data_IF_080013996937
#
_entry.id   IF_080013996937
#
_cell.length_a   1.000
_cell.length_b   1.000
_cell.length_c   1.000
_cell.angle_alpha   90.00
_cell.angle_beta   90.00
_cell.angle_gamma   90.00
#
_symmetry.space_group_name_H-M   'P 1'
#
loop_
_entity.id
_entity.type
_entity.pdbx_description
1 polymer ?
#
# COMPACT_ATOMS: atom_id res chain seq x y z
N UNK A 1 -25.90 25.15 26.43
CA UNK A 1 -26.10 26.13 25.08
C UNK A 1 -24.83 26.70 24.69
N UNK A 2 -24.71 26.39 23.21
CA UNK A 2 -23.48 26.02 22.85
C UNK A 2 -23.32 27.63 22.11
N UNK A 3 -22.28 28.35 22.44
CA UNK A 3 -21.50 29.81 22.15
C UNK A 3 -21.21 30.65 21.20
N UNK A 4 -21.17 29.71 19.96
CA UNK A 4 -21.04 29.53 18.61
C UNK A 4 -21.47 29.23 17.70
N UNK A 5 -22.89 29.66 17.82
CA UNK A 5 -24.15 29.27 16.53
C UNK A 5 -23.45 29.22 14.89
N UNK A 6 -22.53 30.51 14.52
CA UNK A 6 -22.00 30.61 13.62
C UNK A 6 -20.76 29.80 13.10
N UNK A 7 -20.03 29.03 14.47
CA UNK A 7 -19.25 28.00 13.88
C UNK A 7 -19.53 26.41 13.33
N UNK A 8 -20.95 25.99 14.27
CA UNK A 8 -21.44 24.81 14.08
C UNK A 8 -21.96 25.06 12.62
N UNK A 9 -22.84 25.99 12.37
CA UNK A 9 -23.56 25.99 10.94
C UNK A 9 -22.73 25.81 9.98
N UNK A 10 -21.11 26.80 10.07
CA UNK A 10 -20.04 26.22 8.98
C UNK A 10 -19.50 25.34 8.52
N UNK A 11 -19.76 24.07 9.97
CA UNK A 11 -18.78 23.16 10.28
C UNK A 11 -20.08 22.01 9.46
N UNK A 12 -21.44 22.52 9.81
CA UNK A 12 -22.52 21.44 9.04
C UNK A 12 -22.56 21.77 7.55
N UNK A 13 -22.25 23.04 7.20
CA UNK A 13 -22.45 23.21 5.49
C UNK A 13 -21.18 22.60 4.96
N UNK A 14 -19.98 23.01 5.55
CA UNK A 14 -18.54 21.93 5.03
C UNK A 14 -19.52 20.31 5.04
N UNK A 15 -19.95 19.72 6.28
CA UNK A 15 -19.96 18.44 6.39
C UNK A 15 -20.82 18.16 4.95
N UNK A 16 -22.24 18.78 5.00
CA UNK A 16 -23.28 18.74 3.56
C UNK A 16 -22.60 18.86 2.58
N UNK A 17 -21.01 19.72 2.09
CA UNK A 17 -20.63 19.62 0.91
C UNK A 17 -19.70 18.60 0.28
N UNK A 18 -19.06 17.77 1.66
CA UNK A 18 -18.19 16.83 1.50
C UNK A 18 -19.41 15.12 1.50
N UNK A 19 -20.12 15.38 2.13
CA UNK A 19 -20.81 14.19 2.37
C UNK A 19 -21.84 13.78 1.67
N UNK A 20 -22.42 15.05 0.84
CA UNK A 20 -23.59 15.81 -0.07
C UNK A 20 -23.90 14.47 -1.03
N UNK A 21 -24.77 13.68 -1.01
CA UNK A 21 -25.80 13.07 -1.84
C UNK A 21 -25.38 12.34 -2.82
N UNK A 22 -24.89 10.89 -2.74
CA UNK A 22 -24.75 9.95 -3.70
C UNK A 22 -26.19 9.50 -4.43
N UNK A 23 -26.20 10.60 -5.49
CA UNK A 23 -27.58 10.34 -6.49
C UNK A 23 -27.04 8.88 -7.17
N UNK A 24 -27.79 7.53 -6.62
CA UNK A 24 -27.82 6.57 -7.28
C UNK A 24 -28.63 6.27 -8.76
N UNK A 25 -27.87 6.48 -9.94
CA UNK A 25 -28.86 6.12 -11.04
C UNK A 25 -29.13 4.72 -10.95
N UNK A 26 -30.61 4.29 -10.73
CA UNK A 26 -30.76 3.28 -11.18
C UNK A 26 -31.50 3.24 -12.68
N UNK A 27 -30.60 2.17 -13.03
CA UNK A 27 -30.74 1.69 -15.02
C UNK A 27 -31.49 0.42 -14.76
N UNK A 28 -33.04 0.18 -14.73
CA UNK A 28 -33.50 -0.89 -15.55
C UNK A 28 -33.31 -0.72 -16.63
N UNK A 29 -33.26 -1.91 -17.36
CA UNK A 29 -33.42 -1.95 -18.85
C UNK A 29 -31.76 -2.88 -19.68
N UNK A 30 -32.06 -3.98 -20.30
CA UNK A 30 -33.22 -4.62 -21.01
C UNK A 30 -32.24 -6.10 -21.16
N UNK A 31 -33.20 -7.28 -21.00
CA UNK A 31 -33.23 -8.31 -22.27
C UNK A 31 -32.37 -8.73 -23.02
N UNK A 32 -32.03 -10.12 -23.04
CA UNK A 32 -31.46 -11.35 -23.68
C UNK A 32 -31.89 -11.21 -25.07
N UNK A 33 -30.93 -12.69 -25.70
CA UNK A 33 -30.02 -12.77 -26.19
C UNK A 33 -28.92 -13.29 -27.44
N UNK A 34 -28.66 -13.82 -27.34
CA UNK A 34 -27.37 -15.05 -28.66
C UNK A 34 -27.33 -14.17 -30.16
N UNK A 35 -26.11 -14.32 -30.31
CA UNK A 35 -25.80 -15.17 -31.93
C UNK A 35 -24.29 -15.03 -32.51
N UNK A 36 -23.98 -16.13 -32.08
CA UNK A 36 -23.04 -16.64 -33.04
C UNK A 36 -22.27 -15.78 -34.66
N UNK A 37 -21.36 -16.85 -34.53
CA UNK A 37 -20.23 -16.94 -35.87
C UNK A 37 -19.36 -15.70 -36.62
N UNK A 38 -17.76 -16.69 -37.04
CA UNK A 38 -17.07 -15.42 -37.91
C UNK A 38 -15.94 -15.49 -37.90
N UNK A 39 -15.24 -16.33 -38.31
CA UNK A 39 -13.90 -17.14 -38.63
C UNK A 39 -13.84 -15.51 -39.57
N UNK A 40 -12.04 -14.84 -39.51
CA UNK A 40 -11.41 -14.31 -41.15
C UNK A 40 -9.94 -14.33 -40.81
N UNK A 41 -9.60 -15.03 -41.44
CA UNK A 41 -7.88 -15.56 -41.92
C UNK A 41 -7.19 -13.63 -41.94
N UNK A 42 -5.95 -13.47 -41.23
CA UNK A 42 -4.84 -12.73 -42.35
C UNK A 42 -4.45 -11.72 -42.16
N UNK A 43 -3.58 -11.39 -41.89
CA UNK A 43 -2.53 -10.56 -42.35
C UNK A 43 -0.98 -10.09 -41.38
N UNK A 44 0.27 -11.39 -41.58
CA UNK A 44 0.98 -11.13 -41.11
C UNK A 44 1.87 -9.65 -41.32
N UNK A 45 1.95 -8.78 -41.10
CA UNK A 45 3.00 -7.76 -41.00
C UNK A 45 4.22 -7.84 -40.53
N UNK A 46 5.21 -8.86 -41.04
CA UNK A 46 5.98 -8.48 -40.13
C UNK A 46 6.74 -7.44 -40.34
N UNK A 47 6.80 -6.43 -39.09
CA UNK A 47 7.29 -5.38 -39.11
C UNK A 47 8.80 -5.52 -38.86
N UNK A 48 10.18 -4.58 -39.70
CA UNK A 48 11.14 -4.78 -39.48
C UNK A 48 11.39 -4.80 -37.78
N UNK A 49 12.09 -5.84 -36.83
CA UNK A 49 12.48 -4.99 -35.82
C UNK A 49 13.75 -4.35 -35.69
N UNK A 50 13.60 -3.08 -34.63
CA UNK A 50 14.71 -2.38 -34.84
C UNK A 50 15.46 -3.62 -34.15
N UNK A 51 16.57 -2.82 -34.74
CA UNK A 51 18.42 -3.50 -33.90
C UNK A 51 18.16 -3.10 -32.52
N UNK A 52 17.68 -4.02 -31.75
CA UNK A 52 18.00 -3.70 -30.42
C UNK A 52 19.62 -3.36 -30.43
N UNK A 53 19.96 -2.15 -29.44
CA UNK A 53 20.72 -1.53 -28.90
C UNK A 53 21.71 -2.20 -28.36
N UNK A 54 22.83 -2.11 -27.76
CA UNK A 54 23.40 -2.92 -26.83
C UNK A 54 22.57 -2.94 -25.44
N UNK A 55 22.18 -3.64 -25.20
CA UNK A 55 21.58 -3.86 -23.52
C UNK A 55 22.93 -3.88 -22.57
N UNK A 56 22.24 -2.46 -22.37
CA UNK A 56 22.61 -1.47 -21.05
C UNK A 56 22.68 -2.36 -20.31
N UNK A 57 24.01 -2.98 -19.72
CA UNK A 57 23.85 -4.30 -18.26
C UNK A 57 23.66 -3.42 -17.23
N UNK A 58 22.05 -3.31 -16.95
CA UNK A 58 21.98 -3.13 -15.99
C UNK A 58 22.37 -4.04 -14.80
N UNK A 59 23.10 -3.06 -13.43
CA UNK A 59 23.89 -4.26 -12.42
C UNK A 59 22.94 -5.01 -11.95
N UNK A 60 23.12 -6.15 -11.89
CA UNK A 60 21.93 -6.92 -10.92
C UNK A 60 21.86 -6.48 -9.73
N UNK A 61 20.41 -6.39 -9.39
CA UNK A 61 19.80 -6.44 -8.07
C UNK A 61 20.88 -7.00 -7.30
N UNK A 62 20.69 -6.58 -6.02
CA UNK A 62 21.47 -7.55 -4.92
C UNK A 62 20.30 -8.74 -4.43
N UNK A 63 20.77 -9.67 -4.29
CA UNK A 63 19.57 -10.94 -3.93
C UNK A 63 18.98 -10.44 -2.50
N UNK A 64 17.93 -10.96 -2.17
CA UNK A 64 17.01 -11.00 -1.04
C UNK A 64 17.87 -11.82 -0.24
N UNK A 65 18.18 -11.49 1.30
CA UNK A 65 18.99 -12.32 2.00
C UNK A 65 17.73 -13.41 3.13
N UNK A 66 17.84 -14.87 2.87
CA UNK A 66 17.30 -15.69 3.86
C UNK A 66 17.16 -15.16 5.09
N UNK A 67 17.55 -14.45 5.92
CA UNK A 67 17.08 -13.36 7.60
C UNK A 67 16.31 -12.71 7.28
N UNK A 68 16.07 -12.06 5.75
CA UNK A 68 14.75 -11.07 5.02
C UNK A 68 13.66 -12.19 5.52
N UNK A 69 13.63 -13.44 4.23
CA UNK A 69 12.32 -14.21 4.15
C UNK A 69 12.28 -14.73 5.54
N UNK A 70 13.26 -14.77 6.53
CA UNK A 70 13.10 -15.53 7.93
C UNK A 70 12.10 -14.67 8.91
N UNK A 71 12.86 -13.19 8.93
CA UNK A 71 11.71 -11.93 9.35
C UNK A 71 10.35 -11.95 9.22
N UNK A 72 10.38 -12.07 8.13
CA UNK A 72 8.60 -11.71 6.84
C UNK A 72 7.89 -13.23 7.62
N UNK A 73 8.21 -14.50 7.79
CA UNK A 73 8.05 -15.21 8.38
C UNK A 73 7.87 -15.64 9.96
N UNK A 74 8.53 -14.84 10.73
CA UNK A 74 8.17 -14.56 12.21
C UNK A 74 7.24 -13.68 12.06
N UNK A 75 7.33 -12.77 11.78
CA UNK A 75 6.13 -11.65 11.66
C UNK A 75 4.61 -11.97 11.47
N UNK A 76 4.46 -13.51 10.68
CA UNK A 76 3.28 -13.71 10.54
C UNK A 76 2.84 -14.68 12.07
N UNK A 77 3.77 -14.96 13.19
CA UNK A 77 3.63 -15.54 14.17
C UNK A 77 3.62 -14.52 15.36
N UNK A 78 3.99 -13.00 15.05
CA UNK A 78 4.27 -12.53 16.19
C UNK A 78 2.80 -11.68 16.90
N UNK A 79 2.44 -11.54 17.92
CA UNK A 79 1.20 -11.17 18.24
C UNK A 79 0.52 -10.31 17.98
N UNK A 80 -0.81 -10.39 17.33
CA UNK A 80 -1.53 -9.02 16.79
C UNK A 80 -1.08 -7.41 17.46
N UNK A 81 -1.11 -6.57 16.92
CA UNK A 81 -1.25 -5.76 18.16
C UNK A 81 -2.59 -5.77 18.76
N UNK A 82 -2.62 -5.07 19.60
CA UNK A 82 -3.67 -4.90 20.53
C UNK A 82 -4.70 -4.14 20.76
N UNK A 83 -5.83 -4.69 21.03
CA UNK A 83 -7.03 -3.37 20.87
C UNK A 83 -6.72 -2.10 21.78
N UNK A 84 -7.42 -1.09 21.21
CA UNK A 84 -6.93 0.14 21.49
C UNK A 84 -7.95 0.10 22.50
N UNK A 85 -7.50 0.23 24.06
CA UNK A 85 -8.11 0.45 26.01
C UNK A 85 -8.21 2.04 25.96
N UNK A 86 -7.27 2.80 25.15
CA UNK A 86 -7.77 3.71 25.71
C UNK A 86 -7.11 4.46 26.67
N UNK A 87 -6.22 3.63 27.06
CA UNK A 87 -5.09 3.40 28.41
C UNK A 87 -3.36 3.28 28.02
N UNK A 88 -3.26 3.20 26.85
CA UNK A 88 -1.77 3.31 25.74
C UNK A 88 -1.16 4.66 26.27
N UNK A 89 0.30 4.50 26.32
CA UNK A 89 1.19 5.89 26.67
C UNK A 89 1.25 6.45 25.45
N UNK A 90 0.93 7.45 25.48
CA UNK A 90 1.34 8.49 24.22
C UNK A 90 2.54 8.61 24.16
N UNK A 91 3.24 8.25 23.06
CA UNK A 91 4.12 8.91 22.20
C UNK A 91 4.95 9.87 21.92
N UNK A 92 5.81 10.90 22.54
CA UNK A 92 5.80 12.05 22.73
C UNK A 92 6.32 12.44 20.94
N UNK A 93 5.91 13.23 20.33
CA UNK A 93 6.46 13.43 18.60
C UNK A 93 7.56 13.18 18.39
N UNK A 94 8.40 14.08 19.60
CA UNK A 94 10.07 13.72 19.29
C UNK A 94 10.93 12.24 19.45
N UNK A 95 9.90 11.61 19.75
CA UNK A 95 10.50 10.03 20.32
C UNK A 95 10.04 9.36 19.03
N UNK A 96 9.26 9.63 17.92
CA UNK A 96 8.49 8.55 17.01
C UNK A 96 9.63 8.58 16.08
N UNK A 97 10.61 8.60 15.78
CA UNK A 97 11.50 8.51 14.63
C UNK A 97 12.30 7.15 15.29
N UNK A 98 12.53 7.23 16.88
CA UNK A 98 13.11 5.98 17.45
C UNK A 98 12.32 5.05 17.78
N UNK A 99 11.26 5.65 18.00
CA UNK A 99 10.09 3.92 18.03
C UNK A 99 9.73 3.78 16.72
N UNK A 100 9.58 4.39 15.64
CA UNK A 100 9.75 3.49 14.16
C UNK A 100 11.36 2.82 13.70
N UNK A 101 12.45 3.67 13.85
CA UNK A 101 13.05 2.75 13.74
C UNK A 101 13.37 1.34 14.49
N UNK A 102 12.74 1.11 15.74
CA UNK A 102 12.82 -0.23 16.58
C UNK A 102 11.57 -1.22 15.98
N UNK A 103 10.71 -0.46 14.92
CA UNK A 103 9.77 -1.34 14.06
C UNK A 103 10.28 -1.76 13.11
N UNK A 104 11.12 -0.93 12.69
CA UNK A 104 11.48 -1.14 11.30
C UNK A 104 12.66 -1.76 11.25
N UNK A 105 13.71 -2.30 12.04
CA UNK A 105 14.43 -3.45 12.40
C UNK A 105 13.87 -4.67 12.55
N UNK A 106 12.50 -4.76 13.17
CA UNK A 106 11.87 -6.05 12.71
C UNK A 106 10.90 -6.40 11.63
N UNK A 107 10.67 -5.28 10.82
CA UNK A 107 10.22 -5.30 9.57
C UNK A 107 10.58 -5.64 8.22
N UNK A 108 10.78 -6.60 7.79
CA UNK A 108 11.24 -7.03 6.30
C UNK A 108 11.30 -5.94 5.12
N UNK A 109 12.28 -5.63 5.19
CA UNK A 109 12.70 -4.51 3.80
C UNK A 109 13.70 -5.16 2.70
N UNK A 110 13.37 -4.83 1.49
CA UNK A 110 14.18 -5.42 0.35
C UNK A 110 15.46 -4.64 0.31
N UNK A 111 16.79 -5.60 -0.34
CA UNK A 111 18.21 -4.64 -0.07
C UNK A 111 17.90 -3.90 -0.83
N UNK A 112 18.76 -2.74 0.19
CA UNK A 112 19.38 -1.50 0.15
C UNK A 112 18.26 -0.62 -0.36
N UNK A 113 16.81 -0.61 0.10
CA UNK A 113 15.57 -0.22 0.33
C UNK A 113 15.37 0.21 2.28
N UNK A 114 15.28 1.08 2.29
CA UNK A 114 14.49 1.29 3.70
C UNK A 114 13.31 2.74 2.97
N UNK A 115 12.48 2.60 4.51
CA UNK A 115 11.55 3.65 4.48
C UNK A 115 11.76 5.28 4.94
N UNK A 116 11.89 6.51 3.67
CA UNK A 116 12.00 7.83 3.88
C UNK A 116 11.13 8.64 4.45
N UNK A 117 10.70 7.71 5.07
CA UNK A 117 9.14 8.51 5.62
C UNK A 117 10.25 9.49 7.19
N UNK A 118 9.30 11.29 7.09
CA UNK A 118 9.60 12.05 7.70
C UNK A 118 8.70 11.82 8.91
N UNK A 119 9.26 11.07 9.85
CA UNK A 119 8.38 10.91 11.57
C UNK A 119 8.29 12.33 12.18
N UNK A 120 9.23 13.26 12.06
CA UNK A 120 9.40 15.04 12.59
C UNK A 120 8.70 15.95 11.57
N UNK A 121 8.06 15.29 10.53
CA UNK A 121 7.67 16.46 9.43
C UNK A 121 5.95 17.25 10.26
N UNK A 122 5.79 18.14 10.30
CA UNK A 122 4.74 18.46 10.66
C UNK A 122 3.87 18.72 9.45
N UNK A 123 2.76 18.41 9.88
CA UNK A 123 1.74 17.52 8.80
C UNK A 123 1.26 19.15 9.23
N UNK A 124 0.79 19.99 7.75
CA UNK A 124 0.16 21.19 7.23
C UNK A 124 -1.15 21.52 8.72
N UNK A 125 -1.56 20.76 9.05
CA UNK A 125 -2.09 21.44 10.50
C UNK A 125 -1.72 20.24 11.91
N UNK A 126 -2.58 20.67 12.66
CA UNK A 126 -2.86 20.07 13.93
C UNK A 126 -3.46 18.68 13.87
N UNK A 127 -3.92 18.38 12.98
CA UNK A 127 -4.78 16.88 12.36
C UNK A 127 -4.34 15.79 11.43
N UNK A 128 -2.47 16.81 10.81
CA UNK A 128 -2.34 15.55 9.85
C UNK A 128 -1.49 14.56 9.95
N UNK A 129 -0.90 14.92 11.25
CA UNK A 129 0.09 13.63 12.00
C UNK A 129 -0.64 13.56 13.28
N UNK A 130 -2.01 14.20 13.44
CA UNK A 130 -2.60 14.05 14.86
C UNK A 130 -3.17 12.45 15.23
N UNK A 131 -3.32 12.07 14.11
CA UNK A 131 -4.04 10.35 14.99
C UNK A 131 -2.59 8.94 15.16
N UNK A 132 -1.17 9.49 15.01
CA UNK A 132 -0.26 9.01 15.20
C UNK A 132 0.04 9.19 16.52
N UNK A 133 -0.03 8.76 18.03
CA UNK A 133 -0.20 8.84 18.82
C UNK A 133 0.61 7.75 19.79
N UNK A 134 0.42 6.12 19.09
CA UNK A 134 0.59 5.27 19.83
C UNK A 134 1.60 4.21 19.34
N UNK A 135 2.28 3.90 19.87
CA UNK A 135 3.17 2.66 19.63
C UNK A 135 2.95 1.86 17.96
N UNK A 136 1.35 0.97 18.63
CA UNK A 136 0.43 0.39 17.60
C UNK A 136 0.49 1.28 16.10
N UNK A 137 0.50 2.40 16.21
CA UNK A 137 0.35 3.32 14.51
C UNK A 137 0.76 3.46 14.23
N UNK A 138 2.60 3.87 14.99
CA UNK A 138 3.77 3.63 14.27
C UNK A 138 4.08 2.08 13.51
N UNK A 139 3.48 1.28 14.27
CA UNK A 139 3.92 -0.16 13.66
C UNK A 139 3.15 -0.46 12.49
N UNK A 140 1.98 -0.34 12.50
CA UNK A 140 1.38 -0.31 11.70
C UNK A 140 1.70 0.60 10.16
N UNK A 141 1.50 1.53 10.67
CA UNK A 141 2.01 2.49 9.46
C UNK A 141 3.41 1.92 9.14
N UNK A 142 4.50 1.55 9.58
CA UNK A 142 5.79 0.85 9.59
C UNK A 142 5.39 -0.26 8.30
N UNK A 143 4.55 -1.29 8.78
CA UNK A 143 4.57 -2.24 8.74
C UNK A 143 3.61 -2.18 7.00
N UNK A 144 2.61 -1.44 6.91
CA UNK A 144 1.91 -1.08 5.53
C UNK A 144 2.80 -0.52 4.68
N UNK A 145 4.31 0.29 5.12
CA UNK A 145 4.84 1.11 4.46
C UNK A 145 5.95 -0.16 3.71
N UNK A 146 6.29 -0.65 4.52
CA UNK A 146 7.19 -2.01 3.98
C UNK A 146 6.61 -2.82 3.14
N UNK A 147 5.40 -3.25 3.06
CA UNK A 147 4.70 -3.94 2.34
C UNK A 147 4.72 -3.27 0.60
N UNK A 148 4.01 -1.64 0.87
CA UNK A 148 4.22 -1.01 -0.08
C UNK A 148 5.67 -0.77 -1.03
N UNK A 149 6.52 -1.01 -0.21
CA UNK A 149 7.97 -1.01 -0.41
C UNK A 149 8.44 -2.50 -1.37
N UNK A 150 7.99 -3.73 -0.80
CA UNK A 150 7.88 -4.75 -1.39
C UNK A 150 7.13 -4.74 -2.78
N UNK A 151 5.81 -3.96 -2.48
CA UNK A 151 5.32 -4.25 -4.24
C UNK A 151 5.86 -3.46 -5.06
N UNK A 152 6.49 -2.70 -5.29
CA UNK A 152 7.02 -1.50 -5.94
C UNK A 152 8.47 -2.33 -6.56
N UNK A 153 9.42 -3.19 -5.45
CA UNK A 153 10.30 -3.43 -5.41
C UNK A 153 10.02 -5.22 -6.58
N UNK A 154 9.13 -5.60 -6.34
CA UNK A 154 8.22 -6.89 -7.30
C UNK A 154 8.00 -6.05 -8.80
N UNK A 155 7.66 -4.95 -8.43
CA UNK A 155 7.11 -4.30 -9.68
C UNK A 155 8.61 -4.42 -10.70
N UNK A 156 9.40 -3.60 -10.17
CA UNK A 156 10.56 -2.83 -10.54
C UNK A 156 11.75 -3.84 -11.01
N UNK A 157 11.86 -4.68 -10.28
CA UNK A 157 12.76 -5.52 -10.36
C UNK A 157 12.63 -7.87 -10.44
N UNK A 158 12.88 -7.66 -11.91
CA UNK A 158 12.47 -8.76 -11.94
C UNK A 158 13.01 -10.17 -12.01
N UNK A 159 14.12 -9.59 -11.08
CA UNK A 159 15.29 -11.11 -10.78
C UNK A 159 14.98 -11.13 -8.97
N UNK A 160 13.99 -10.55 -8.36
CA UNK A 160 14.08 -10.58 -7.08
C UNK A 160 12.48 -10.92 -6.90
N UNK A 161 11.54 -10.86 -7.91
CA UNK A 161 10.17 -11.25 -8.01
C UNK A 161 9.81 -12.54 -7.10
N UNK A 162 10.72 -14.14 -6.87
CA UNK A 162 10.17 -14.80 -6.44
C UNK A 162 10.55 -14.67 -4.97
N UNK A 163 11.18 -14.20 -4.27
CA UNK A 163 11.72 -13.38 -3.13
C UNK A 163 10.67 -12.56 -2.09
N UNK A 164 10.32 -11.60 -2.99
CA UNK A 164 9.04 -10.23 -2.97
C UNK A 164 7.85 -11.04 -2.96
N UNK A 165 7.94 -11.87 -4.20
CA UNK A 165 6.39 -12.70 -3.80
C UNK A 165 6.35 -13.21 -2.41
N UNK A 166 7.33 -13.92 -2.02
CA UNK A 166 7.23 -14.76 -0.53
C UNK A 166 6.85 -13.91 0.81
N UNK A 167 6.99 -12.73 0.38
CA UNK A 167 7.60 -11.53 1.75
C UNK A 167 6.00 -10.84 1.37
N UNK A 168 5.31 -10.66 0.16
CA UNK A 168 3.93 -9.97 0.12
C UNK A 168 2.85 -10.92 0.21
N UNK A 169 3.12 -12.32 0.18
CA UNK A 169 2.09 -13.35 0.52
C UNK A 169 2.34 -13.67 2.38
N UNK A 170 2.92 -13.14 3.25
CA UNK A 170 2.96 -13.19 4.10
C UNK A 170 2.06 -12.07 4.56
N UNK A 171 2.32 -10.62 3.75
CA UNK A 171 2.27 -9.86 4.46
C UNK A 171 0.68 -9.51 5.16
N UNK A 172 -0.15 -10.04 4.23
CA UNK A 172 -1.59 -10.13 4.98
C UNK A 172 -1.74 -10.80 6.14
N UNK A 173 -0.71 -10.97 6.89
CA UNK A 173 -0.74 -11.81 7.65
C UNK A 173 0.23 -11.33 8.90
N UNK A 174 0.91 -10.47 8.78
CA UNK A 174 1.30 -9.68 9.51
C UNK A 174 0.49 -8.82 10.69
N UNK A 175 0.86 -8.40 12.15
CA UNK A 175 0.28 -7.81 13.16
C UNK A 175 -1.02 -6.87 12.72
N UNK A 176 -0.38 -5.89 11.91
CA UNK A 176 -1.46 -4.97 11.63
C UNK A 176 -1.86 -5.21 10.74
N UNK A 177 -2.17 -6.02 9.58
CA UNK A 177 -2.52 -6.53 8.71
C UNK A 177 -3.32 -7.58 8.58
N UNK A 178 -3.01 -8.34 9.58
CA UNK A 178 -4.02 -9.23 10.05
C UNK A 178 -5.67 -9.40 10.05
N UNK A 179 -5.95 -8.69 10.82
CA UNK A 179 -6.76 -9.01 11.55
C UNK A 179 -8.33 -7.75 10.57
N UNK A 180 -7.79 -6.99 9.85
CA UNK A 180 -8.01 -6.00 8.62
C UNK A 180 -7.49 -5.83 7.31
N UNK A 181 -7.31 -7.02 6.88
CA UNK A 181 -6.19 -6.61 5.40
C UNK A 181 -6.64 -5.54 4.09
N UNK A 182 -7.57 -5.60 3.92
CA UNK A 182 -8.43 -5.11 3.22
C UNK A 182 -8.26 -5.56 1.72
N UNK A 183 -7.43 -4.73 0.57
CA UNK A 183 -7.18 -5.03 -0.06
C UNK A 183 -5.99 -5.77 -0.36
N UNK A 184 -5.44 -6.10 0.98
CA UNK A 184 -3.90 -6.96 0.31
C UNK A 184 -4.46 -8.09 0.94
N UNK A 185 -5.56 -8.39 1.13
CA UNK A 185 -5.97 -10.25 1.09
C UNK A 185 -6.28 -10.85 -0.15
N UNK A 186 -6.08 -9.88 -1.19
CA UNK A 186 -5.87 -10.64 -2.99
C UNK A 186 -4.77 -10.82 -3.13
N UNK A 187 -3.81 -10.00 -2.95
CA UNK A 187 -2.53 -10.09 -3.42
C UNK A 187 -1.61 -11.24 -3.46
N UNK A 188 -1.43 -12.15 -2.43
CA UNK A 188 -1.58 -13.76 -2.62
C UNK A 188 -1.72 -14.33 -3.90
N UNK A 189 -3.46 -13.83 -4.63
CA UNK A 189 -3.80 -14.63 -4.88
C UNK A 189 -3.45 -13.65 -6.67
N UNK A 190 -3.33 -12.74 -6.49
CA UNK A 190 -2.76 -11.92 -7.73
C UNK A 190 -1.11 -12.30 -8.13
N UNK A 191 -0.40 -12.16 -6.84
CA UNK A 191 0.87 -13.05 -7.55
C UNK A 191 0.99 -14.43 -7.91
N UNK A 192 0.09 -14.57 -7.54
CA UNK A 192 0.02 -16.84 -8.36
C UNK A 192 -0.15 -16.47 -9.46
N UNK A 193 -1.62 -15.86 -9.88
CA UNK A 193 -1.83 -15.53 -11.44
C UNK A 193 -1.08 -14.40 -11.80
N UNK A 194 -0.06 -14.25 -11.32
CA UNK A 194 1.07 -13.47 -11.96
C UNK A 194 0.46 -12.19 -13.04
N UNK A 195 -1.09 -11.21 -12.12
CA UNK A 195 -1.70 -10.65 -12.70
C UNK A 195 -1.06 -8.92 -12.71
N UNK A 196 0.04 -9.06 -13.43
CA UNK A 196 0.74 -7.47 -13.01
C UNK A 196 -0.16 -6.23 -13.28
N UNK A 197 -1.54 -5.84 -14.08
CA UNK A 197 -2.54 -5.01 -14.06
C UNK A 197 -2.97 -5.15 -12.48
N UNK A 198 -3.74 -6.23 -12.27
CA UNK A 198 -3.93 -5.58 -10.23
C UNK A 198 -3.18 -5.15 -9.70
N UNK A 199 -1.62 -5.50 -9.30
CA UNK A 199 -0.74 -5.25 -8.81
C UNK A 199 -0.29 -4.14 -8.88
N UNK A 200 -0.24 -3.71 -9.88
CA UNK A 200 -0.08 -1.99 -10.05
C UNK A 200 -1.18 -1.57 -9.97
N UNK A 201 -2.29 -1.76 -10.21
CA UNK A 201 -3.67 -1.18 -9.85
C UNK A 201 -3.65 -0.89 -8.12
N UNK A 202 -2.96 -2.04 -7.66
CA UNK A 202 -3.02 -1.93 -5.95
C UNK A 202 -1.63 -1.00 -5.28
N UNK A 203 -0.73 -0.75 -6.42
CA UNK A 203 -0.12 0.06 -5.98
C UNK A 203 -0.02 1.56 -5.92
N UNK A 204 -0.65 1.76 -7.01
CA UNK A 204 -1.46 3.37 -7.16
C UNK A 204 -2.76 3.63 -6.41
N UNK A 205 -3.18 2.15 -5.76
CA UNK A 205 -4.46 2.89 -4.98
C UNK A 205 -3.75 3.39 -3.45
N UNK A 206 -2.80 2.66 -3.10
CA UNK A 206 -2.74 2.20 -1.74
C UNK A 206 -1.26 2.69 -1.32
N UNK A 207 -0.10 2.38 -2.05
CA UNK A 207 1.26 3.01 -2.00
C UNK A 207 1.97 4.53 -2.98
N UNK A 208 0.64 4.68 -3.53
CA UNK A 208 1.35 6.15 -4.47
C UNK A 208 1.21 6.99 -3.90
N UNK A 209 0.44 7.55 -2.90
CA UNK A 209 -0.31 8.86 -2.55
C UNK A 209 0.43 9.10 -1.49
N UNK A 210 1.42 8.22 -0.76
CA UNK A 210 2.59 9.02 -0.06
C UNK A 210 3.48 9.68 -0.30
N UNK A 211 4.25 9.64 -1.42
CA UNK A 211 4.78 10.10 -2.25
C UNK A 211 5.07 11.50 -2.69
N UNK A 212 4.05 12.22 -3.16
CA UNK A 212 3.79 13.15 -3.62
C UNK A 212 3.26 14.24 -2.99
N UNK A 213 2.97 14.27 -1.63
CA UNK A 213 2.52 15.22 -0.59
C UNK A 213 3.88 15.84 0.12
N UNK A 214 5.19 14.80 -0.06
CA UNK A 214 6.30 15.66 1.21
C UNK A 214 7.17 16.44 0.07
N UNK A 215 6.95 16.77 -0.96
CA UNK A 215 7.94 17.59 -1.82
C UNK A 215 7.09 18.82 -2.53
N UNK A 216 6.87 20.01 -1.56
CA UNK A 216 6.64 21.01 -1.95
C UNK A 216 6.94 22.34 -1.04
#
# INVERSE_FOLDING_TARGET
>A
MSTFPALEAALDEAAHRHYGRRRRPRWRAMVLPAAAIGCVLGALVVLPSPTAGPVEERPAAPPVPETTLALSRALTQAPAIPEFTGREPVIAHADLPAVADGFEDQTPYPPLERDPFDWLSTAPGPTNMASVNFAKDVQGLVEFRAACIWLRYWLAVPEGRQAAAAVLADAPSWPSLRDSPGNWADVPAQLAAGDLAALDAQNRADCSPWRVRQGG
#
